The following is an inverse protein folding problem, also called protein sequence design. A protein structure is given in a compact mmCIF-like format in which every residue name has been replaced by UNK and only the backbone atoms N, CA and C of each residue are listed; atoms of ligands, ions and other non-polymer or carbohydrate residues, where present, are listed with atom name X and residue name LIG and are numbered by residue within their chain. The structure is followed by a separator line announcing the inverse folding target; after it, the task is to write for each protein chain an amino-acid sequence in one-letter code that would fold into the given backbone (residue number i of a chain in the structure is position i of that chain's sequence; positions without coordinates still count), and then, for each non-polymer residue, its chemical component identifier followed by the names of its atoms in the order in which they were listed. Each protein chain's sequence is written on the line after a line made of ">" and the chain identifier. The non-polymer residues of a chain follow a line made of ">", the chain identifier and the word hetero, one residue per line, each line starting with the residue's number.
data_IF_779178849517
#
_entry.id   IF_779178849517
#
_cell.length_a   1.000
_cell.length_b   1.000
_cell.length_c   1.000
_cell.angle_alpha   90.00
_cell.angle_beta   90.00
_cell.angle_gamma   90.00
#
_symmetry.space_group_name_H-M   'P 1'
#
loop_
_entity.id
_entity.type
_entity.pdbx_description
1 polymer ?
#
# COMPACT_ATOMS: atom_id res chain seq x y z
N UNK A 1 28.69 11.08 2.47
CA UNK A 1 27.22 10.98 2.01
C UNK A 1 26.57 11.39 3.42
N UNK A 2 25.10 11.62 3.43
CA UNK A 2 24.73 12.26 4.43
C UNK A 2 24.57 10.79 5.48
N UNK A 3 24.66 11.48 6.70
CA UNK A 3 24.68 10.89 7.99
C UNK A 3 23.45 10.40 8.53
N UNK A 4 22.64 9.81 8.16
CA UNK A 4 20.96 9.71 8.00
C UNK A 4 21.30 9.38 9.58
N UNK A 5 20.28 9.01 10.69
CA UNK A 5 20.27 8.60 11.76
C UNK A 5 19.66 7.30 11.89
N UNK A 6 18.26 7.40 11.31
CA UNK A 6 17.19 6.16 11.06
C UNK A 6 17.10 6.22 9.65
N UNK A 7 16.58 4.96 9.31
CA UNK A 7 16.27 4.20 7.85
C UNK A 7 14.85 4.39 8.13
N UNK A 8 13.71 4.23 7.29
CA UNK A 8 12.70 4.24 7.27
C UNK A 8 11.94 3.61 5.64
N UNK A 9 10.75 2.82 5.87
CA UNK A 9 10.12 2.50 4.70
C UNK A 9 8.74 2.27 4.63
N UNK A 10 8.06 3.23 4.21
CA UNK A 10 6.92 3.23 4.00
C UNK A 10 6.47 2.81 2.85
N UNK A 11 5.08 1.58 3.22
CA UNK A 11 4.43 0.62 1.92
C UNK A 11 3.30 1.07 2.06
N UNK A 12 2.00 0.93 0.85
CA UNK A 12 1.13 0.43 0.59
C UNK A 12 1.31 -0.50 0.57
N UNK A 13 -0.33 -1.26 0.45
CA UNK A 13 -0.29 -2.73 0.81
C UNK A 13 -0.77 -3.25 -0.42
N UNK A 14 -2.44 -2.75 -0.82
CA UNK A 14 -3.62 -3.02 -1.58
C UNK A 14 -2.91 -2.74 -3.64
N UNK A 15 -1.91 -3.29 -4.10
CA UNK A 15 -1.65 -3.31 -5.06
C UNK A 15 -0.29 -3.03 -5.15
N UNK A 16 0.37 -3.02 -4.08
CA UNK A 16 1.83 -2.42 -3.80
C UNK A 16 2.54 -4.12 -3.38
N UNK A 17 1.86 -4.44 -2.40
CA UNK A 17 2.63 -6.11 -1.81
C UNK A 17 1.68 -7.04 -2.11
N UNK A 18 0.41 -6.38 -2.48
CA UNK A 18 -0.28 -7.43 -2.63
C UNK A 18 -0.99 -7.65 -4.45
N UNK A 19 -1.09 -8.33 -4.77
CA UNK A 19 -1.61 -8.25 -6.14
C UNK A 19 -3.22 -8.43 -6.34
N UNK A 20 -3.64 -8.65 -5.01
CA UNK A 20 -5.16 -9.12 -4.38
C UNK A 20 -5.24 -8.25 -3.27
N UNK A 21 -6.45 -7.27 -3.07
CA UNK A 21 -6.29 -6.48 -2.36
C UNK A 21 -6.96 -7.34 -1.02
N UNK A 22 -6.34 -6.85 0.24
CA UNK A 22 -7.09 -7.17 1.45
C UNK A 22 -8.53 -7.44 2.33
N UNK A 23 -9.28 -6.17 1.97
CA UNK A 23 -10.74 -6.94 1.03
C UNK A 23 -11.53 -7.30 0.59
N UNK A 24 -11.06 -7.82 -0.88
CA UNK A 24 -11.82 -8.47 -1.52
C UNK A 24 -11.03 -9.92 -1.14
N UNK A 25 -10.12 -10.31 -0.38
CA UNK A 25 -9.53 -11.24 0.39
C UNK A 25 -10.29 -11.88 1.45
N UNK A 26 -10.64 -10.52 2.26
CA UNK A 26 -12.07 -10.55 3.48
C UNK A 26 -13.03 -11.14 2.72
N UNK A 27 -13.69 -10.36 1.79
CA UNK A 27 -15.11 -10.81 1.29
C UNK A 27 -15.08 -12.26 1.07
N UNK A 28 -14.30 -12.95 0.30
CA UNK A 28 -14.09 -14.06 0.28
C UNK A 28 -14.19 -15.05 1.29
N UNK A 29 -13.44 -15.00 1.94
CA UNK A 29 -13.04 -15.65 3.30
C UNK A 29 -14.32 -15.62 3.90
N UNK A 30 -15.11 -14.55 4.14
CA UNK A 30 -16.76 -14.31 4.59
C UNK A 30 -17.88 -14.97 4.17
N UNK A 31 -17.81 -15.07 2.84
CA UNK A 31 -19.02 -15.23 2.01
C UNK A 31 -18.66 -17.18 1.73
N UNK A 32 -17.39 -17.80 2.23
CA UNK A 32 -17.46 -19.11 2.21
C UNK A 32 -17.10 -19.41 2.96
N UNK A 33 -16.97 -19.46 4.24
CA UNK A 33 -16.26 -19.84 5.61
C UNK A 33 -17.39 -19.27 6.47
N UNK A 34 -18.15 -18.00 6.85
CA UNK A 34 -18.69 -17.54 8.09
C UNK A 34 -19.59 -17.50 7.69
N UNK A 35 -20.46 -17.88 8.55
CA UNK A 35 -21.98 -17.89 8.48
C UNK A 35 -22.34 -16.46 8.61
N UNK A 36 -23.28 -15.62 8.02
CA UNK A 36 -23.74 -14.31 8.41
C UNK A 36 -24.41 -14.17 9.48
N UNK A 37 -23.56 -13.10 10.33
CA UNK A 37 -24.32 -13.25 11.42
C UNK A 37 -24.86 -11.79 12.25
N UNK A 38 -24.80 -10.53 11.05
CA UNK A 38 -24.93 -9.26 11.04
C UNK A 38 -25.92 -8.92 10.73
N UNK A 39 -26.63 -7.70 10.98
CA UNK A 39 -28.43 -7.26 11.40
C UNK A 39 -28.70 -7.46 10.13
N UNK A 40 -28.57 -6.74 9.19
CA UNK A 40 -29.26 -6.12 8.13
C UNK A 40 -29.03 -7.21 6.91
N UNK A 41 -29.85 -8.33 6.78
CA UNK A 41 -29.88 -9.35 5.77
C UNK A 41 -29.95 -8.55 4.55
N UNK A 42 -30.98 -7.92 4.19
CA UNK A 42 -31.71 -7.09 2.86
C UNK A 42 -30.12 -6.30 2.50
N UNK A 43 -29.78 -5.66 3.71
CA UNK A 43 -28.62 -4.54 3.20
C UNK A 43 -27.52 -5.24 2.30
N UNK A 44 -27.19 -6.50 3.24
CA UNK A 44 -26.62 -7.42 2.72
C UNK A 44 -26.09 -7.99 1.59
N UNK A 45 -27.39 -7.93 1.51
CA UNK A 45 -27.84 -8.71 0.10
C UNK A 45 -27.54 -7.72 -1.06
N UNK A 46 -27.78 -6.34 -1.07
CA UNK A 46 -27.98 -5.77 -1.51
C UNK A 46 -26.26 -5.05 -2.25
N UNK A 47 -25.69 -5.01 -1.12
CA UNK A 47 -24.44 -4.69 -1.19
C UNK A 47 -23.48 -6.00 -2.02
N UNK A 48 -23.55 -7.36 -2.05
CA UNK A 48 -23.29 -8.49 -2.51
C UNK A 48 -23.52 -8.09 -3.84
N UNK A 49 -24.76 -7.76 -4.41
CA UNK A 49 -25.20 -7.67 -5.76
C UNK A 49 -24.00 -6.92 -6.50
N UNK A 50 -24.38 -5.50 -6.12
CA UNK A 50 -23.23 -3.87 -5.76
C UNK A 50 -21.71 -4.44 -6.29
N UNK A 51 -21.58 -5.38 -5.17
CA UNK A 51 -19.83 -5.76 -5.03
C UNK A 51 -19.25 -6.61 -6.31
N UNK A 52 -20.56 -7.39 -6.89
CA UNK A 52 -20.88 -8.08 -8.52
C UNK A 52 -20.62 -6.70 -9.54
N UNK A 53 -21.33 -5.93 -9.79
CA UNK A 53 -21.30 -5.44 -10.87
C UNK A 53 -20.04 -4.71 -10.86
N UNK A 54 -19.76 -4.15 -9.41
CA UNK A 54 -18.63 -2.87 -9.27
C UNK A 54 -17.55 -3.76 -9.73
N UNK A 55 -17.03 -5.06 -9.71
CA UNK A 55 -16.11 -5.80 -9.59
C UNK A 55 -15.99 -6.26 -11.65
N UNK A 56 -17.56 -6.39 -11.94
CA UNK A 56 -17.60 -6.10 -13.18
C UNK A 56 -16.87 -5.14 -14.07
N UNK A 57 -17.51 -3.98 -13.68
CA UNK A 57 -17.28 -2.50 -14.23
C UNK A 57 -15.46 -2.18 -14.29
N UNK A 58 -15.29 -2.11 -13.12
CA UNK A 58 -13.66 -1.97 -13.26
C UNK A 58 -12.34 -2.84 -13.97
N UNK A 59 -12.89 -4.10 -14.34
CA UNK A 59 -12.06 -4.70 -14.74
C UNK A 59 -12.48 -4.77 -16.36
N UNK A 60 -13.82 -4.07 -16.98
CA UNK A 60 -13.81 -4.25 -18.22
C UNK A 60 -13.39 -2.18 -18.48
N UNK A 61 -13.71 -1.44 -17.92
CA UNK A 61 -13.33 0.30 -17.90
C UNK A 61 -12.04 0.59 -18.26
N UNK A 62 -11.56 0.86 -19.12
CA UNK A 62 -10.27 1.54 -19.77
C UNK A 62 -10.30 3.13 -18.78
N UNK A 63 -11.50 4.02 -18.50
CA UNK A 63 -11.01 4.93 -17.99
C UNK A 63 -11.54 5.70 -17.12
N UNK A 64 -11.99 4.75 -15.97
CA UNK A 64 -12.44 4.89 -14.74
C UNK A 64 -11.74 3.81 -13.56
N UNK A 65 -11.11 3.04 -14.31
CA UNK A 65 -11.15 1.54 -13.64
C UNK A 65 -10.55 2.18 -12.40
N UNK A 66 -9.51 3.28 -11.67
CA UNK A 66 -9.05 3.51 -10.75
C UNK A 66 -10.49 3.82 -9.57
N UNK A 67 -11.33 4.47 -10.12
CA UNK A 67 -12.46 4.99 -8.86
C UNK A 67 -13.12 4.16 -8.96
N UNK A 68 -13.45 3.06 -9.77
CA UNK A 68 -14.27 2.02 -9.84
C UNK A 68 -14.07 0.99 -9.05
N UNK A 69 -12.61 0.79 -8.50
CA UNK A 69 -12.04 0.01 -7.97
C UNK A 69 -11.59 0.86 -6.28
N UNK A 70 -11.56 1.98 -6.90
CA UNK A 70 -12.16 2.81 -4.85
C UNK A 70 -13.28 2.46 -4.79
N UNK A 71 -14.50 2.61 -5.16
CA UNK A 71 -15.81 2.22 -4.79
C UNK A 71 -16.20 0.79 -5.08
N UNK A 72 -15.52 -0.38 -5.61
CA UNK A 72 -15.58 -1.66 -5.08
C UNK A 72 -14.71 -2.12 -3.51
N UNK A 73 -13.95 -1.41 -3.37
CA UNK A 73 -12.94 -1.75 -2.24
C UNK A 73 -14.03 -1.31 -0.95
N UNK A 74 -14.68 0.16 -1.36
CA UNK A 74 -15.27 0.44 -0.15
C UNK A 74 -16.57 0.02 -0.07
N UNK A 75 -17.17 -0.62 -1.14
CA UNK A 75 -18.48 -1.39 -0.90
C UNK A 75 -17.98 -2.84 -0.56
N UNK A 76 -17.40 -3.57 -0.39
CA UNK A 76 -16.91 -4.58 -0.14
C UNK A 76 -16.37 -4.64 1.72
N UNK A 77 -15.97 -3.20 2.16
CA UNK A 77 -15.62 -2.90 3.95
C UNK A 77 -17.12 -2.91 3.93
N UNK A 78 -17.66 -2.10 3.07
CA UNK A 78 -19.29 -1.80 4.05
C UNK A 78 -20.08 -3.17 4.15
N UNK A 79 -20.08 -4.03 2.90
CA UNK A 79 -20.08 -5.32 3.54
C UNK A 79 -19.77 -6.10 4.96
N UNK A 80 -18.30 -5.75 4.75
CA UNK A 80 -17.69 -6.96 5.84
C UNK A 80 -17.90 -6.39 7.33
N UNK A 81 -17.98 -5.18 7.26
CA UNK A 81 -18.36 -4.41 8.29
C UNK A 81 -19.81 -5.03 9.00
N UNK A 82 -20.60 -4.68 8.25
CA UNK A 82 -21.90 -5.64 8.49
C UNK A 82 -21.93 -6.83 8.84
N UNK A 83 -21.28 -7.90 8.20
CA UNK A 83 -21.23 -8.90 8.12
C UNK A 83 -20.62 -9.48 9.67
N UNK A 84 -19.65 -8.61 9.61
CA UNK A 84 -18.60 -8.46 11.27
C UNK A 84 -19.41 -8.23 12.40
N UNK A 85 -20.54 -7.34 12.39
CA UNK A 85 -20.84 -6.44 13.49
C UNK A 85 -21.52 -7.43 14.89
N UNK A 86 -21.66 -8.86 14.75
CA UNK A 86 -22.07 -9.32 16.00
C UNK A 86 -21.19 -10.59 16.31
N UNK A 87 -19.71 -10.44 15.65
CA UNK A 87 -18.16 -11.16 15.82
C UNK A 87 -17.81 -10.47 16.91
N UNK A 88 -17.07 -11.34 17.91
CA UNK A 88 -16.38 -10.60 19.00
C UNK A 88 -14.62 -10.30 18.39
N UNK A 89 -13.89 -8.28 18.92
CA UNK A 89 -12.84 -8.50 18.69
C UNK A 89 -11.60 -9.51 18.30
N UNK A 90 -12.09 -10.42 19.27
CA UNK A 90 -10.65 -11.72 19.09
C UNK A 90 -11.54 -12.78 17.38
N UNK A 91 -12.58 -12.79 17.62
CA UNK A 91 -12.61 -13.28 16.21
C UNK A 91 -12.94 -12.78 14.61
N UNK A 92 -12.49 -10.97 15.23
CA UNK A 92 -12.56 -10.27 14.06
C UNK A 92 -11.14 -10.24 13.49
N UNK A 93 -9.75 -10.26 14.80
CA UNK A 93 -8.75 -10.57 14.60
C UNK A 93 -8.10 -12.02 14.02
N UNK A 94 -9.26 -12.83 14.22
CA UNK A 94 -9.00 -14.16 14.18
C UNK A 94 -8.77 -14.29 12.08
N UNK A 95 -9.82 -13.95 12.09
CA UNK A 95 -10.48 -13.96 10.41
C UNK A 95 -9.66 -12.79 9.45
N UNK A 96 -9.15 -11.64 10.45
CA UNK A 96 -8.31 -11.00 9.39
C UNK A 96 -6.30 -11.74 9.52
N UNK A 97 -6.41 -12.88 10.51
CA UNK A 97 -4.67 -13.23 10.30
C UNK A 97 -5.20 -14.32 9.34
N UNK A 98 -6.57 -15.04 9.45
CA UNK A 98 -6.34 -15.98 8.11
C UNK A 98 -6.91 -15.18 6.86
N UNK A 99 -6.96 -14.47 6.38
CA UNK A 99 -6.90 -13.68 5.52
C UNK A 99 -5.80 -13.04 5.15
N UNK A 100 -4.71 -12.87 5.76
CA UNK A 100 -3.54 -12.49 5.62
C UNK A 100 -2.54 -14.00 4.66
N UNK A 101 -2.54 -14.63 5.72
CA UNK A 101 -2.03 -15.84 5.76
C UNK A 101 -2.61 -16.86 5.16
N UNK A 102 -3.83 -16.99 5.09
CA UNK A 102 -4.10 -17.72 3.35
C UNK A 102 -3.77 -17.75 1.94
N UNK A 103 -3.38 -16.22 1.98
CA UNK A 103 -3.19 -16.17 0.76
C UNK A 103 -1.69 -15.30 0.12
N UNK A 104 -0.81 -15.54 1.28
CA UNK A 104 0.42 -14.95 1.72
C UNK A 104 1.67 -15.57 0.41
N UNK A 105 1.71 -15.23 -0.14
CA UNK A 105 3.58 -15.68 -1.31
C UNK A 105 2.55 -15.75 -2.62
N UNK A 106 1.17 -16.00 -2.43
CA UNK A 106 0.36 -16.78 -4.13
C UNK A 106 0.01 -15.52 -4.58
N UNK A 107 -0.46 -14.41 -3.38
CA UNK A 107 -1.09 -13.19 -4.08
C UNK A 107 0.17 -11.84 -3.49
N UNK A 108 1.17 -12.16 -3.68
CA UNK A 108 1.99 -10.76 -3.63
C UNK A 108 3.14 -10.77 -4.93
N UNK A 109 3.02 -9.55 -5.35
CA UNK A 109 4.33 -9.23 -6.02
C UNK A 109 5.61 -9.82 -5.66
N UNK A 110 6.14 -10.41 -6.80
CA UNK A 110 7.68 -10.75 -6.13
C UNK A 110 8.89 -9.99 -6.03
N UNK A 111 9.16 -9.23 -7.19
CA UNK A 111 9.55 -7.41 -6.96
C UNK A 111 9.40 -6.94 -5.38
N UNK A 112 8.15 -6.55 -5.10
CA UNK A 112 8.27 -6.16 -3.60
C UNK A 112 8.50 -6.88 -2.60
N UNK A 113 8.56 -7.67 -2.49
CA UNK A 113 8.59 -8.90 -1.61
C UNK A 113 10.32 -8.98 -1.61
N UNK A 114 11.01 -8.89 -2.78
CA UNK A 114 12.44 -8.57 -2.68
C UNK A 114 12.99 -7.33 -2.39
N UNK A 115 12.13 -6.39 -2.59
CA UNK A 115 12.59 -4.93 -2.20
C UNK A 115 12.39 -4.64 -0.63
N UNK A 116 11.35 -5.18 -0.25
CA UNK A 116 11.04 -5.76 1.52
C UNK A 116 12.37 -6.55 2.06
N UNK A 117 13.05 -7.78 1.62
CA UNK A 117 13.45 -8.01 2.44
C UNK A 117 15.26 -7.61 2.52
N UNK A 118 15.10 -6.68 1.02
CA UNK A 118 16.56 -5.95 0.96
C UNK A 118 16.70 -4.70 2.11
N UNK A 119 15.74 -4.02 1.84
CA UNK A 119 15.83 -2.95 2.69
C UNK A 119 15.35 -3.30 4.56
N UNK A 120 15.13 -4.45 4.68
CA UNK A 120 15.08 -5.32 5.87
C UNK A 120 16.69 -5.34 6.42
N UNK A 121 17.48 -5.99 5.41
CA UNK A 121 18.51 -6.24 5.56
C UNK A 121 19.75 -4.98 5.56
N UNK A 122 19.08 -4.31 4.97
CA UNK A 122 19.89 -2.98 5.32
C UNK A 122 19.40 -2.14 6.29
N UNK A 123 18.84 -2.43 7.31
CA UNK A 123 18.12 -1.84 8.74
C UNK A 123 17.02 -1.01 8.66
N UNK A 124 16.55 -0.91 7.70
CA UNK A 124 15.13 -0.34 7.44
C UNK A 124 13.93 -0.72 8.29
N UNK A 125 13.53 0.38 9.29
CA UNK A 125 12.58 -0.35 10.20
C UNK A 125 11.00 -0.01 8.89
N UNK A 126 10.30 -0.84 8.66
CA UNK A 126 9.15 -1.04 7.61
C UNK A 126 7.90 -0.66 7.86
N UNK A 127 7.04 0.43 7.77
CA UNK A 127 5.65 0.96 8.07
C UNK A 127 4.68 0.42 6.59
N UNK A 128 3.68 0.06 7.31
CA UNK A 128 2.77 -0.43 6.24
C UNK A 128 1.35 1.08 6.68
N UNK A 129 1.34 1.81 5.46
CA UNK A 129 0.22 2.82 5.12
C UNK A 129 -0.93 2.30 4.20
N UNK A 130 -2.23 1.86 5.19
CA UNK A 130 -3.44 1.58 3.60
C UNK A 130 -4.60 1.82 4.32
N UNK A 131 -5.52 2.37 3.09
CA UNK A 131 -6.69 2.13 3.53
C UNK A 131 -7.77 0.95 3.83
N UNK A 132 -6.72 0.23 4.10
CA UNK A 132 -7.65 -1.20 4.24
C UNK A 132 -8.02 -1.25 5.96
N UNK A 133 -9.19 -2.01 6.43
CA UNK A 133 -9.54 -2.14 8.04
C UNK A 133 -7.98 -2.45 8.78
N UNK A 134 -8.17 -1.17 9.93
CA UNK A 134 -6.64 -1.41 10.75
C UNK A 134 -6.66 -3.18 11.22
N UNK A 135 -7.44 -4.04 11.48
CA UNK A 135 -7.61 -5.33 11.66
C UNK A 135 -6.73 -6.21 10.94
N UNK A 136 -7.01 -5.95 9.68
CA UNK A 136 -6.36 -6.74 8.30
C UNK A 136 -5.05 -5.80 8.28
N UNK A 137 -4.78 -4.58 8.35
CA UNK A 137 -3.84 -4.32 8.13
C UNK A 137 -2.47 -4.50 9.99
N UNK A 138 -3.14 -5.10 10.87
CA UNK A 138 -2.50 -5.66 12.00
C UNK A 138 -1.86 -7.04 11.87
N UNK A 139 -2.53 -7.72 11.26
CA UNK A 139 -2.33 -8.96 10.73
C UNK A 139 -1.54 -9.33 9.87
N UNK A 140 -1.81 -7.98 8.81
CA UNK A 140 -0.31 -8.24 7.77
C UNK A 140 0.98 -7.52 8.24
N UNK A 141 0.99 -6.88 9.29
CA UNK A 141 2.28 -6.67 10.07
C UNK A 141 2.95 -7.32 10.34
N UNK A 142 2.27 -8.18 11.50
CA UNK A 142 2.48 -9.64 12.07
C UNK A 142 3.40 -10.07 11.29
N UNK A 143 2.34 -10.47 10.27
CA UNK A 143 2.54 -11.44 8.98
C UNK A 143 3.82 -11.54 8.25
N UNK A 144 3.76 -10.45 7.81
CA UNK A 144 4.96 -9.63 7.09
C UNK A 144 6.27 -9.23 7.91
N UNK A 145 6.29 -9.40 9.38
CA UNK A 145 7.08 -8.77 10.04
C UNK A 145 7.68 -7.34 9.76
N UNK A 146 6.83 -6.27 9.52
CA UNK A 146 6.73 -5.14 9.62
C UNK A 146 6.63 -4.40 11.20
N UNK A 147 7.73 -3.09 11.10
CA UNK A 147 7.61 -2.63 12.47
C UNK A 147 6.42 -1.82 13.09
N UNK A 148 5.63 -1.89 11.93
CA UNK A 148 4.34 -1.03 12.65
C UNK A 148 3.33 -1.56 11.58
N UNK A 149 1.87 -0.69 11.53
CA UNK A 149 0.89 -0.50 10.71
C UNK A 149 0.09 0.14 11.04
N UNK A 150 -0.47 1.21 9.64
CA UNK A 150 -1.49 1.94 10.06
C UNK A 150 -2.59 1.62 9.10
N UNK A 151 -4.04 1.37 9.58
CA UNK A 151 -5.18 1.02 8.45
C UNK A 151 -6.06 2.00 9.01
N UNK A 152 -7.49 1.79 8.18
CA UNK A 152 -8.19 3.26 7.97
C UNK A 152 -9.31 2.11 9.49
N UNK A 153 -9.11 2.95 10.29
CA UNK A 153 -10.14 2.48 11.89
C UNK A 153 -11.42 2.63 11.71
N UNK A 154 -12.13 1.67 12.11
CA UNK A 154 -13.57 1.50 12.53
C UNK A 154 -14.11 1.61 13.67
N UNK A 155 -15.00 2.34 14.32
CA UNK A 155 -15.05 2.07 15.98
C UNK A 155 -16.69 1.77 15.75
N UNK A 156 -17.02 1.02 16.83
CA UNK A 156 -18.67 0.75 16.80
C UNK A 156 -19.29 1.90 17.48
N UNK A 157 -20.61 2.49 16.78
CA UNK A 157 -21.39 3.23 17.83
C UNK A 157 -22.46 2.38 18.50
N UNK A 158 -23.25 3.30 20.13
CA UNK A 158 -23.84 2.97 20.89
C UNK A 158 -24.84 1.71 20.36
N UNK A 159 -24.97 1.46 18.84
CA UNK A 159 -25.64 0.59 18.33
C UNK A 159 -25.05 -0.50 18.03
N UNK A 160 -23.66 -1.07 17.94
CA UNK A 160 -22.95 -1.73 18.02
C UNK A 160 -22.78 -1.95 16.53
N UNK A 161 -22.99 -0.39 15.50
CA UNK A 161 -22.69 -0.75 14.32
C UNK A 161 -21.14 -0.36 13.85
N UNK A 162 -20.41 -0.95 13.47
CA UNK A 162 -18.79 -0.04 12.57
C UNK A 162 -18.88 1.40 11.73
N UNK A 163 -18.38 2.05 12.63
CA UNK A 163 -18.31 3.43 11.69
C UNK A 163 -17.14 3.95 11.24
N UNK A 164 -16.73 4.29 10.11
CA UNK A 164 -15.69 4.68 9.27
C UNK A 164 -15.08 6.16 10.38
N UNK A 165 -13.62 5.78 11.12
CA UNK A 165 -13.58 7.50 11.49
C UNK A 165 -13.27 8.80 10.80
N UNK A 166 -13.03 9.76 11.14
CA UNK A 166 -13.24 11.31 10.77
C UNK A 166 -11.92 10.98 9.46
N UNK A 167 -11.17 10.37 9.96
CA UNK A 167 -9.29 10.71 8.98
C UNK A 167 -9.58 9.99 7.99
N UNK A 168 -9.65 9.85 6.60
CA UNK A 168 -9.46 8.80 5.83
C UNK A 168 -7.76 8.16 5.98
N UNK A 169 -7.73 7.04 5.80
CA UNK A 169 -5.85 6.79 6.07
C UNK A 169 -5.33 7.07 4.31
N UNK A 170 -5.95 6.34 3.28
CA UNK A 170 -6.05 7.13 2.12
C UNK A 170 -5.86 7.97 1.40
N UNK A 171 -6.39 9.16 1.51
CA UNK A 171 -6.32 10.60 1.33
C UNK A 171 -5.25 11.40 2.20
N UNK A 172 -4.88 10.74 3.42
CA UNK A 172 -4.15 11.34 4.08
C UNK A 172 -2.35 10.67 4.43
N UNK A 173 -2.01 10.00 3.48
CA UNK A 173 -0.63 9.40 4.18
C UNK A 173 -0.16 10.01 4.26
N UNK A 174 0.68 11.36 3.59
CA UNK A 174 1.71 12.08 3.87
C UNK A 174 1.78 12.46 5.57
N UNK A 175 0.91 13.02 5.92
CA UNK A 175 0.40 13.46 7.13
C UNK A 175 0.44 12.22 8.47
N UNK A 176 0.79 10.61 7.84
CA UNK A 176 0.36 9.54 8.58
C UNK A 176 2.47 9.36 8.77
N UNK A 177 3.02 9.67 7.44
CA UNK A 177 4.31 9.77 7.18
C UNK A 177 5.31 10.83 8.57
N UNK A 178 4.49 11.93 8.59
CA UNK A 178 5.14 13.19 9.59
C UNK A 178 5.03 12.34 11.21
N UNK A 179 3.62 11.69 11.23
CA UNK A 179 3.53 11.57 12.55
C UNK A 179 4.25 10.39 13.25
N UNK A 180 4.61 9.33 12.25
CA UNK A 180 5.61 8.14 12.32
C UNK A 180 7.16 8.37 12.86
N UNK A 181 7.62 9.73 12.04
CA UNK A 181 9.11 10.18 12.19
C UNK A 181 9.08 10.81 13.27
N UNK A 182 8.32 12.32 13.82
CA UNK A 182 7.98 12.58 14.64
C UNK A 182 8.28 11.81 15.72
N UNK A 183 7.26 10.89 16.57
CA UNK A 183 7.57 9.58 17.12
C UNK A 183 8.54 9.14 17.40
N UNK A 184 9.43 8.79 16.08
CA UNK A 184 10.69 7.66 15.82
C UNK A 184 11.52 9.10 16.44
N UNK A 185 11.79 10.29 16.69
CA UNK A 185 12.81 11.08 16.62
C UNK A 185 12.81 11.26 18.33
N UNK A 186 11.68 10.63 19.15
CA UNK A 186 11.56 10.55 20.25
C UNK A 186 11.14 11.89 20.88
N UNK A 187 11.47 12.88 20.44
CA UNK A 187 10.87 14.28 20.78
C UNK A 187 10.39 14.97 19.70
N UNK A 188 8.76 15.52 19.76
CA UNK A 188 9.13 16.42 18.34
C UNK A 188 9.27 17.82 18.39
N UNK A 189 9.87 18.58 19.23
CA UNK A 189 10.43 19.86 19.16
C UNK A 189 11.76 19.45 18.62
N UNK A 190 12.15 18.47 19.01
CA UNK A 190 13.93 18.08 18.10
C UNK A 190 13.10 17.73 16.68
N UNK A 191 12.51 17.30 16.24
CA UNK A 191 12.32 16.51 14.74
C UNK A 191 12.88 17.24 13.73
N UNK A 192 13.94 16.49 13.06
CA UNK A 192 14.53 16.92 11.89
C UNK A 192 14.18 16.14 10.60
N UNK A 193 13.23 16.36 9.60
CA UNK A 193 13.32 15.21 8.34
C UNK A 193 14.70 14.88 8.07
N UNK A 194 16.03 15.47 8.09
CA UNK A 194 17.11 15.08 7.31
C UNK A 194 17.87 14.52 8.56
N UNK A 195 17.13 13.70 9.50
CA UNK A 195 17.75 12.69 10.43
C UNK A 195 17.31 11.44 9.59
N UNK A 196 16.34 11.34 8.95
CA UNK A 196 15.74 9.78 8.20
C UNK A 196 15.93 9.95 6.89
N UNK A 197 16.25 8.64 6.37
CA UNK A 197 16.41 8.26 5.20
C UNK A 197 14.96 7.83 5.15
N UNK A 198 14.15 8.25 3.64
CA UNK A 198 12.81 7.88 3.55
C UNK A 198 12.73 6.95 2.05
N UNK A 199 12.15 5.62 2.25
CA UNK A 199 11.85 5.05 1.42
C UNK A 199 10.23 5.00 0.93
N UNK A 200 9.81 4.87 0.23
CA UNK A 200 8.36 4.68 -0.22
C UNK A 200 7.69 4.23 -1.15
N UNK A 201 6.77 2.81 -1.33
CA UNK A 201 6.38 2.52 -2.12
C UNK A 201 4.73 2.25 -2.25
N UNK A 202 4.38 2.65 -3.19
CA UNK A 202 2.85 2.65 -3.89
C UNK A 202 2.47 2.35 -5.32
N UNK A 203 1.17 1.91 -5.62
CA UNK A 203 0.87 1.68 -6.90
C UNK A 203 -0.50 2.72 -7.52
N UNK A 204 -1.08 3.62 -6.47
CA UNK A 204 -2.24 4.81 -6.58
C UNK A 204 -1.83 6.15 -6.87
N UNK A 205 -2.43 6.72 -7.34
CA UNK A 205 -2.40 8.47 -6.64
C UNK A 205 -2.49 8.58 -5.60
N UNK A 206 -3.15 7.68 -4.50
CA UNK A 206 -3.77 8.05 -2.82
C UNK A 206 -2.00 8.08 -2.45
N UNK A 207 -1.26 7.20 -3.05
CA UNK A 207 -0.16 7.31 -2.64
C UNK A 207 1.22 8.03 -3.07
N UNK A 208 0.71 8.97 -3.97
CA UNK A 208 1.58 10.03 -4.47
C UNK A 208 2.30 10.98 -3.19
N UNK A 209 0.84 11.23 -2.48
CA UNK A 209 1.52 12.68 -1.20
C UNK A 209 2.88 12.06 -0.50
N UNK A 210 2.66 10.88 -0.28
CA UNK A 210 3.82 10.06 1.14
C UNK A 210 4.61 9.39 0.04
N UNK A 211 5.16 9.34 -1.32
CA UNK A 211 5.96 9.29 -2.13
C UNK A 211 6.88 10.35 -2.52
N UNK A 212 6.44 11.89 -2.42
CA UNK A 212 6.44 13.12 -2.65
C UNK A 212 7.22 13.50 -1.76
N UNK A 213 7.16 12.77 -0.48
CA UNK A 213 7.75 12.94 0.87
C UNK A 213 9.33 12.23 0.94
N UNK A 214 9.13 10.79 0.61
CA UNK A 214 10.43 10.13 0.08
C UNK A 214 11.66 10.76 -0.05
N UNK A 215 12.76 10.43 0.10
CA UNK A 215 14.03 10.30 -0.69
C UNK A 215 13.91 9.50 -2.03
N UNK A 216 13.62 8.17 -1.80
CA UNK A 216 13.61 6.93 -2.90
C UNK A 216 12.23 6.58 -2.61
N UNK A 217 11.41 6.96 -3.83
CA UNK A 217 10.05 6.13 -4.21
C UNK A 217 9.86 5.35 -5.40
N UNK A 218 9.10 4.22 -5.04
CA UNK A 218 8.99 2.78 -5.58
C UNK A 218 7.58 2.92 -6.22
N UNK A 219 7.37 3.03 -7.88
CA UNK A 219 5.89 3.03 -7.74
C UNK A 219 5.39 1.42 -8.74
N UNK A 220 4.91 1.09 -7.69
CA UNK A 220 4.74 -0.32 -8.49
C UNK A 220 3.36 -0.84 -9.29
N UNK A 221 3.35 -0.89 -10.59
CA UNK A 221 2.78 -1.41 -11.41
C UNK A 221 1.64 -0.30 -11.68
N UNK A 222 1.45 1.32 -11.82
CA UNK A 222 1.19 2.05 -11.81
C UNK A 222 -0.31 2.13 -12.61
N UNK A 223 -1.26 2.80 -12.96
CA UNK A 223 -2.45 3.22 -13.60
C UNK A 223 -2.06 4.22 -14.65
N UNK A 224 -1.80 3.81 -15.94
CA UNK A 224 -1.81 5.28 -16.69
C UNK A 224 -1.59 6.72 -16.10
N UNK A 225 -2.91 6.59 -15.97
CA UNK A 225 -3.42 8.08 -15.52
C UNK A 225 -1.93 8.35 -14.21
N UNK A 226 -1.67 7.45 -13.22
CA UNK A 226 -0.77 7.67 -12.19
C UNK A 226 1.05 8.02 -13.31
N UNK A 227 0.99 6.90 -13.71
CA UNK A 227 2.42 7.23 -14.53
C UNK A 227 2.59 8.29 -14.79
N UNK A 228 1.50 8.97 -15.35
CA UNK A 228 1.48 10.47 -16.55
C UNK A 228 1.84 11.76 -15.49
N UNK A 229 0.85 11.18 -14.31
CA UNK A 229 1.43 12.28 -13.21
C UNK A 229 2.69 12.07 -12.50
N UNK A 230 2.79 11.13 -12.06
CA UNK A 230 4.52 11.40 -11.73
C UNK A 230 5.47 12.01 -12.48
N UNK A 231 5.26 11.32 -14.26
CA UNK A 231 6.14 12.12 -15.54
C UNK A 231 5.90 13.85 -15.33
N UNK A 232 4.62 14.02 -15.56
CA UNK A 232 4.36 15.75 -15.12
C UNK A 232 5.00 16.24 -14.09
N UNK A 233 5.22 15.42 -12.94
CA UNK A 233 5.62 16.18 -11.90
C UNK A 233 7.43 16.08 -11.51
N UNK A 234 7.54 15.25 -12.03
CA UNK A 234 9.48 15.14 -12.31
C UNK A 234 9.62 16.20 -13.67
N UNK A 235 8.97 16.35 -14.46
CA UNK A 235 9.35 17.59 -15.73
C UNK A 235 9.32 18.94 -14.91
N UNK A 236 8.39 18.83 -14.18
CA UNK A 236 7.78 20.83 -13.46
C UNK A 236 9.16 20.76 -12.62
N UNK A 237 9.53 19.69 -11.51
CA UNK A 237 10.55 19.92 -10.62
C UNK A 237 11.72 19.80 -11.09
N UNK A 238 12.09 20.12 -12.25
CA UNK A 238 13.68 20.28 -12.89
C UNK A 238 14.51 21.38 -12.02
N UNK A 239 14.39 22.05 -11.06
CA UNK A 239 14.85 22.67 -10.95
C UNK A 239 16.24 22.26 -9.93
N UNK A 240 15.73 21.30 -9.86
CA UNK A 240 17.38 20.71 -8.58
C UNK A 240 17.61 19.13 -9.85
N UNK A 241 18.82 19.59 -10.11
CA UNK A 241 19.67 18.87 -11.00
C UNK A 241 20.46 17.66 -9.82
N UNK A 242 20.23 17.08 -9.49
CA UNK A 242 20.39 15.60 -8.67
C UNK A 242 20.37 14.16 -9.84
N UNK A 243 21.26 14.12 -10.14
CA UNK A 243 21.46 12.94 -11.10
C UNK A 243 20.85 11.42 -10.18
N UNK A 244 20.19 11.65 -9.07
CA UNK A 244 19.82 10.69 -8.56
C UNK A 244 18.18 10.08 -8.82
N UNK A 245 17.71 9.65 -9.41
CA UNK A 245 16.24 9.38 -10.15
C UNK A 245 15.03 8.75 -8.85
N UNK A 246 14.39 10.03 -7.93
CA UNK A 246 13.40 9.62 -7.07
C UNK A 246 12.81 8.51 -6.97
N UNK A 247 11.83 8.59 -8.15
CA UNK A 247 11.59 7.77 -8.39
C UNK A 247 11.30 6.61 -9.28
N UNK A 248 11.14 5.22 -9.19
CA UNK A 248 11.42 4.06 -10.44
C UNK A 248 10.19 3.35 -10.12
N UNK A 249 9.64 3.15 -11.52
CA UNK A 249 8.87 2.68 -11.78
C UNK A 249 8.96 1.41 -12.20
N UNK A 250 8.19 0.00 -11.67
CA UNK A 250 8.22 -1.33 -11.52
C UNK A 250 6.99 -2.17 -11.73
N UNK A 251 6.97 -2.30 -13.14
CA UNK A 251 5.93 -3.49 -13.97
C UNK A 251 6.24 -4.46 -13.55
N UNK A 252 5.49 -5.20 -12.86
CA UNK A 252 5.57 -7.09 -12.79
C UNK A 252 4.52 -7.43 -13.29
N UNK A 253 4.50 -8.11 -14.58
CA UNK A 253 3.83 -9.00 -15.01
C UNK A 253 4.38 -10.53 -15.15
N UNK A 254 3.34 -11.42 -14.48
CA UNK A 254 3.60 -13.08 -14.42
C UNK A 254 5.26 -13.38 -13.93
N UNK A 255 5.09 -12.20 -12.69
CA UNK A 255 6.48 -12.53 -11.62
C UNK A 255 7.79 -12.29 -12.49
N UNK A 256 7.58 -11.31 -13.54
CA UNK A 256 8.78 -10.82 -14.42
C UNK A 256 8.85 -9.13 -13.92
N UNK A 257 9.71 -8.71 -13.57
CA UNK A 257 9.80 -6.72 -13.26
C UNK A 257 10.05 -6.92 -14.71
N UNK A 258 9.98 -5.25 -14.82
CA UNK A 258 10.28 -4.64 -15.34
C UNK A 258 10.75 -3.16 -14.76
N UNK A 259 11.65 -2.54 -15.03
CA UNK A 259 12.03 -1.35 -14.21
C UNK A 259 12.36 -0.20 -15.03
N UNK A 260 11.46 1.18 -14.62
CA UNK A 260 12.10 2.09 -15.27
C UNK A 260 12.10 3.17 -14.47
N UNK A 261 13.97 3.85 -14.56
CA UNK A 261 13.80 5.28 -13.75
C UNK A 261 13.36 6.37 -14.45
N UNK A 262 12.70 7.25 -13.80
CA UNK A 262 11.48 8.43 -14.61
C UNK A 262 13.09 9.93 -13.76
N UNK A 263 13.89 10.16 -14.77
CA UNK A 263 14.81 10.94 -14.62
C UNK A 263 13.86 12.46 -15.36
N UNK A 264 14.25 13.52 -14.86
CA UNK A 264 14.02 14.82 -15.82
C UNK A 264 14.75 14.93 -16.97
N UNK A 265 14.10 15.55 -18.02
CA UNK A 265 14.68 15.59 -19.38
C UNK A 265 15.75 15.03 -19.88
N UNK A 266 15.80 13.34 -19.67
CA UNK A 266 16.31 12.23 -19.94
C UNK A 266 15.87 11.37 -20.95
N UNK A 267 16.33 10.81 -21.96
CA UNK A 267 15.85 9.58 -22.88
C UNK A 267 15.59 8.16 -21.69
N UNK A 268 14.48 7.92 -21.56
CA UNK A 268 14.04 6.61 -20.45
C UNK A 268 14.97 5.65 -20.92
N UNK A 269 16.11 5.86 -19.71
CA UNK A 269 17.01 4.35 -19.94
C UNK A 269 16.40 3.32 -18.90
N UNK A 270 15.02 2.74 -19.04
CA UNK A 270 15.03 0.99 -18.52
C UNK A 270 15.76 0.27 -18.40
N UNK A 271 16.70 0.06 -17.83
CA UNK A 271 17.69 -0.95 -17.14
C UNK A 271 17.26 -2.35 -17.95
N UNK A 272 17.31 -2.93 -18.51
CA UNK A 272 16.56 -3.93 -19.64
C UNK A 272 16.99 -5.22 -17.88
N UNK A 273 16.45 -5.59 -17.64
CA UNK A 273 16.37 -6.61 -16.47
C UNK A 273 15.46 -7.96 -16.91
N UNK A 274 16.37 -8.95 -17.07
CA UNK A 274 16.08 -10.54 -17.42
C UNK A 274 15.62 -11.30 -16.80
N UNK A 275 16.09 -10.89 -15.82
CA UNK A 275 15.69 -12.61 -14.32
C UNK A 275 15.77 -11.59 -13.32
N UNK A 276 14.84 -12.30 -12.15
CA UNK A 276 14.83 -11.60 -10.96
C UNK A 276 15.91 -11.51 -9.89
N UNK A 277 17.13 -12.51 -10.49
CA UNK A 277 18.31 -12.20 -9.99
C UNK A 277 19.16 -10.94 -10.28
N UNK A 278 18.99 -10.87 -11.32
CA UNK A 278 19.10 -9.08 -12.47
C UNK A 278 18.65 -8.29 -11.42
N UNK A 279 17.25 -8.34 -11.09
CA UNK A 279 16.20 -7.44 -10.33
C UNK A 279 16.57 -7.03 -8.87
N UNK A 280 17.28 -8.06 -8.43
CA UNK A 280 17.80 -8.25 -6.92
C UNK A 280 19.32 -7.20 -6.92
N UNK A 281 19.71 -7.87 -7.43
CA UNK A 281 21.20 -7.15 -7.78
C UNK A 281 20.79 -5.44 -7.86
N UNK A 282 20.51 -5.53 -9.41
CA UNK A 282 20.23 -3.60 -9.42
C UNK A 282 19.87 -2.90 -8.77
N UNK A 283 18.07 -3.73 -7.54
CA UNK A 283 17.46 -2.81 -7.07
C UNK A 283 18.90 -2.94 -5.26
N UNK A 284 19.90 -3.44 -5.09
CA UNK A 284 20.57 -3.45 -4.03
C UNK A 284 21.65 -2.26 -4.40
N UNK A 285 22.24 -2.09 -5.70
CA UNK A 285 23.09 -1.25 -6.24
C UNK A 285 22.01 -0.12 -6.32
N UNK A 286 20.73 -0.06 -6.81
CA UNK A 286 20.20 1.26 -6.58
C UNK A 286 20.28 1.97 -5.44
N UNK A 287 19.72 0.88 -4.36
CA UNK A 287 19.77 2.16 -3.17
C UNK A 287 21.05 2.31 -2.47
N UNK A 288 22.14 1.43 -2.86
CA UNK A 288 23.55 1.58 -2.27
C UNK A 288 24.14 3.10 -3.04
N UNK A 289 23.39 3.69 -3.75
CA UNK A 289 23.46 4.74 -4.44
C UNK A 289 23.14 6.15 -3.43
N UNK A 290 22.23 5.78 -2.60
CA UNK A 290 21.19 6.77 -1.62
C UNK A 290 21.55 6.42 -0.01
N UNK A 291 22.16 5.46 0.14
CA UNK A 291 22.26 5.63 1.59
C UNK A 291 23.85 5.43 1.57
#
# INVERSE_FOLDING_TARGET
>A
MPNFKEKVAFFDIDGTIRTKPLPESLYEILIRDYKYRGGNLEKSQGLQKEIKELRKAYKTSEKNSDELFGQYCQTVVAFAMIALEKYTSEEVREIGRRVVVEYRGSQDYVSTLNIINLLKKEGFKLIAISGSPKFLVDAFVKEYDFYMGIGQDYEKDDQGIFRETKIRTFENKHMFVEQVLEKMSGNPLLFNREDFFVVAAGDTQGDFSMMKYADKAFVINPSITFYDQIIDFVEEDSSKPDDRCKFTVISERKRRPVVENILPNTEKKSPMIRSLDSFVLWIHKELHRWI
#
